data_IF_485648170842
#
_entry.id   IF_485648170842
#
_cell.length_a   1.000
_cell.length_b   1.000
_cell.length_c   1.000
_cell.angle_alpha   90.00
_cell.angle_beta   90.00
_cell.angle_gamma   90.00
#
_symmetry.space_group_name_H-M   'P 1'
#
loop_
_entity.id
_entity.type
_entity.pdbx_description
1 polymer ?
#
# COMPACT_ATOMS: atom_id res chain seq x y z
N UNK A 1 -24.07 0.72 15.13
CA UNK A 1 -22.88 1.42 15.24
C UNK A 1 -22.07 0.87 15.58
N UNK A 2 -22.18 0.54 17.33
CA UNK A 2 -21.59 -0.23 18.00
C UNK A 2 -21.19 -1.68 18.01
N UNK A 3 -21.76 -2.68 17.50
CA UNK A 3 -21.48 -3.62 16.97
C UNK A 3 -20.84 -4.18 15.79
N UNK A 4 -20.51 -3.29 15.09
CA UNK A 4 -19.54 -2.98 13.89
C UNK A 4 -18.69 -2.95 14.41
N UNK A 5 -18.38 -1.85 15.64
CA UNK A 5 -16.62 -2.05 15.64
C UNK A 5 -16.22 -3.39 16.42
N UNK A 6 -16.75 -4.32 16.81
CA UNK A 6 -15.92 -5.41 17.24
C UNK A 6 -15.52 -6.64 16.01
N UNK A 7 -16.75 -6.61 15.11
CA UNK A 7 -16.81 -7.57 14.24
C UNK A 7 -15.20 -7.57 13.46
N UNK A 8 -15.17 -6.60 12.95
CA UNK A 8 -13.77 -6.42 12.53
C UNK A 8 -12.64 -7.44 12.68
N UNK A 9 -12.27 -7.02 14.58
CA UNK A 9 -11.54 -7.47 15.49
C UNK A 9 -11.64 -9.39 15.13
N UNK A 10 -13.26 -9.81 15.08
CA UNK A 10 -13.46 -11.00 15.53
C UNK A 10 -12.73 -11.81 14.37
N UNK A 11 -13.09 -11.17 12.62
CA UNK A 11 -13.35 -12.15 11.49
C UNK A 11 -11.53 -12.21 10.87
N UNK A 12 -10.87 -10.83 11.48
CA UNK A 12 -9.67 -11.51 11.25
C UNK A 12 -8.72 -11.97 12.15
N UNK A 13 -9.12 -12.29 13.05
CA UNK A 13 -8.64 -13.45 14.45
C UNK A 13 -8.97 -14.74 13.96
N UNK A 14 -10.35 -15.00 13.42
CA UNK A 14 -11.06 -16.12 12.73
C UNK A 14 -10.17 -16.66 11.34
N UNK A 15 -10.19 -15.61 10.63
CA UNK A 15 -9.28 -15.58 9.48
C UNK A 15 -7.89 -16.36 9.62
N UNK A 16 -7.21 -16.17 10.21
CA UNK A 16 -6.19 -16.05 10.90
C UNK A 16 -5.97 -17.79 11.46
N UNK A 17 -6.80 -17.80 12.20
CA UNK A 17 -7.20 -19.48 12.80
C UNK A 17 -7.17 -20.00 11.83
N UNK A 18 -7.86 -19.54 10.61
CA UNK A 18 -8.01 -20.98 9.24
C UNK A 18 -6.89 -20.86 8.33
N UNK A 19 -6.22 -19.95 8.31
CA UNK A 19 -4.87 -20.44 7.85
C UNK A 19 -5.09 -19.52 6.87
N UNK A 20 -5.91 -18.58 6.38
CA UNK A 20 -6.10 -17.52 5.68
C UNK A 20 -5.12 -16.06 5.90
N UNK A 21 -4.56 -15.61 4.60
CA UNK A 21 -3.50 -14.47 4.33
C UNK A 21 -4.74 -13.19 4.59
N UNK A 22 -4.19 -12.36 5.73
CA UNK A 22 -5.08 -11.08 5.78
C UNK A 22 -4.30 -9.75 5.14
N UNK A 23 -4.69 -9.41 4.45
CA UNK A 23 -4.16 -7.88 3.67
C UNK A 23 -5.13 -6.96 4.69
N UNK A 24 -4.31 -5.41 5.26
CA UNK A 24 -4.89 -4.48 5.65
C UNK A 24 -4.57 -3.48 5.01
N UNK A 25 -5.31 -2.44 4.59
CA UNK A 25 -4.81 -0.91 4.73
C UNK A 25 -5.77 -0.24 5.72
N UNK A 26 -4.71 0.60 6.07
CA UNK A 26 -5.66 1.10 7.43
C UNK A 26 -6.03 2.46 6.84
N UNK A 27 -5.99 2.85 5.49
CA UNK A 27 -6.60 4.02 5.10
C UNK A 27 -7.38 4.86 5.60
N UNK A 28 -6.57 5.51 6.28
CA UNK A 28 -6.98 6.78 7.41
C UNK A 28 -7.70 7.92 6.95
N UNK A 29 -8.28 8.48 7.22
CA UNK A 29 -9.17 9.48 6.78
C UNK A 29 -9.09 10.87 8.42
N UNK A 30 -8.12 12.19 7.96
CA UNK A 30 -8.14 12.97 8.99
C UNK A 30 -9.74 13.40 9.70
N UNK A 31 -10.82 13.27 8.54
CA UNK A 31 -12.68 13.93 8.60
C UNK A 31 -13.33 12.94 9.18
N UNK A 32 -12.38 12.04 9.96
CA UNK A 32 -13.45 10.80 10.67
C UNK A 32 -12.92 10.52 11.79
N UNK A 33 -11.42 10.86 12.23
CA UNK A 33 -10.83 10.71 13.11
C UNK A 33 -9.13 11.02 13.47
N UNK A 34 -9.04 11.65 14.73
CA UNK A 34 -7.81 11.79 15.02
C UNK A 34 -6.70 10.97 14.61
N UNK A 35 -5.26 11.47 13.91
CA UNK A 35 -4.23 10.42 13.92
C UNK A 35 -3.75 9.83 14.50
N UNK A 36 -3.99 10.12 16.19
CA UNK A 36 -3.37 9.72 17.72
C UNK A 36 -4.63 8.29 17.47
N UNK A 37 -5.94 8.59 17.47
CA UNK A 37 -6.79 7.63 18.12
C UNK A 37 -6.88 6.55 16.57
N UNK A 38 -6.53 7.27 15.55
CA UNK A 38 -6.62 6.03 14.31
C UNK A 38 -5.33 5.37 14.67
N UNK A 39 -3.90 5.43 15.03
CA UNK A 39 -3.21 4.93 15.22
C UNK A 39 -2.90 3.83 16.23
N UNK A 40 -3.54 4.51 17.45
CA UNK A 40 -4.15 3.36 19.11
C UNK A 40 -4.67 1.87 18.34
N UNK A 41 -5.97 2.18 17.29
CA UNK A 41 -7.13 1.61 17.06
C UNK A 41 -6.26 0.46 15.86
N UNK A 42 -5.54 1.08 15.13
CA UNK A 42 -5.27 0.41 14.20
C UNK A 42 -3.99 -0.78 14.28
N UNK A 43 -3.09 0.20 14.74
CA UNK A 43 -1.82 -0.76 15.68
C UNK A 43 -2.81 -2.09 16.36
N UNK A 44 -3.64 -2.00 16.66
CA UNK A 44 -3.88 -3.48 17.82
C UNK A 44 -4.56 -4.30 17.19
N UNK A 45 -4.77 -4.23 15.70
CA UNK A 45 -5.14 -5.47 14.56
C UNK A 45 -3.79 -5.83 14.07
N UNK A 46 -2.59 -5.19 13.82
CA UNK A 46 -1.67 -5.47 13.25
C UNK A 46 -0.94 -7.10 13.63
N UNK A 47 -1.53 -7.58 14.83
CA UNK A 47 -0.20 -9.20 14.96
C UNK A 47 -1.77 -9.82 13.98
N UNK A 48 -2.84 -9.36 13.46
CA UNK A 48 -3.37 -10.57 12.74
C UNK A 48 -3.35 -10.06 11.02
N UNK A 49 -2.33 -9.38 10.59
CA UNK A 49 -2.14 -8.95 9.31
C UNK A 49 -0.84 -9.86 8.39
N UNK A 50 -1.25 -10.05 7.82
CA UNK A 50 -0.01 -10.68 6.96
C UNK A 50 0.34 -9.67 6.25
N UNK A 51 -0.46 -8.99 4.95
CA UNK A 51 0.06 -8.24 4.03
C UNK A 51 -0.26 -6.39 4.66
N UNK A 52 0.62 -5.50 5.01
CA UNK A 52 0.10 -4.46 5.89
C UNK A 52 0.73 -3.53 4.03
N UNK A 53 -1.01 -2.46 3.61
CA UNK A 53 -0.60 -1.41 2.56
C UNK A 53 -0.85 -0.16 3.46
N UNK A 54 0.63 0.67 3.12
CA UNK A 54 0.89 1.98 4.18
C UNK A 54 1.13 1.46 5.59
N UNK A 55 1.96 2.51 6.09
CA UNK A 55 2.89 2.68 7.06
C UNK A 55 2.46 3.80 8.15
N UNK A 56 1.10 4.10 8.01
CA UNK A 56 0.50 5.14 8.08
C UNK A 56 -1.15 5.12 8.43
N UNK A 57 -1.79 5.43 10.05
CA UNK A 57 -1.11 5.59 11.32
C UNK A 57 -1.16 4.35 12.22
N UNK A 58 0.19 4.27 12.06
CA UNK A 58 0.04 2.60 13.10
C UNK A 58 1.88 2.93 14.14
N UNK A 59 2.09 2.40 15.05
CA UNK A 59 3.12 2.55 15.99
C UNK A 59 3.86 1.54 15.48
N UNK A 60 5.32 2.10 15.53
CA UNK A 60 6.51 1.26 15.46
C UNK A 60 7.43 2.06 16.36
N UNK A 61 7.71 1.44 17.08
CA UNK A 61 8.70 1.97 18.52
C UNK A 61 9.85 1.41 18.05
N UNK A 62 11.09 2.34 18.57
CA UNK A 62 12.45 1.86 18.82
C UNK A 62 12.38 1.64 20.53
N UNK A 63 13.77 1.14 20.69
CA UNK A 63 13.89 0.81 22.09
C UNK A 63 13.46 1.87 23.14
N UNK A 64 13.99 3.08 22.78
CA UNK A 64 13.81 4.63 23.55
C UNK A 64 12.40 4.78 23.22
N UNK A 65 11.71 4.26 23.19
CA UNK A 65 10.09 4.55 23.02
C UNK A 65 9.69 5.42 21.80
N UNK A 66 10.96 6.22 21.19
CA UNK A 66 10.33 6.93 19.88
C UNK A 66 10.19 6.30 18.76
N UNK A 67 9.25 7.02 17.94
CA UNK A 67 8.34 6.06 16.78
C UNK A 67 10.00 6.01 15.55
N UNK A 68 9.64 4.95 15.02
CA UNK A 68 10.88 4.37 14.14
C UNK A 68 10.25 5.48 12.86
N UNK A 69 9.48 5.77 12.42
CA UNK A 69 8.94 6.65 11.34
C UNK A 69 9.24 8.50 11.86
N UNK A 70 9.79 8.41 12.82
CA UNK A 70 10.01 10.06 13.03
C UNK A 70 11.41 10.26 12.42
N UNK A 71 10.73 11.83 11.83
CA UNK A 71 11.16 12.59 10.71
C UNK A 71 11.41 12.01 9.44
N UNK A 72 10.89 11.14 9.21
CA UNK A 72 10.31 10.67 7.56
C UNK A 72 9.79 11.48 6.68
N UNK A 73 10.44 12.01 5.84
CA UNK A 73 9.62 12.73 4.86
C UNK A 73 8.61 12.38 3.66
N UNK A 74 8.01 13.21 3.13
CA UNK A 74 6.93 13.21 2.35
C UNK A 74 7.73 11.79 0.80
N UNK A 75 9.02 12.39 0.79
CA UNK A 75 9.99 11.61 0.08
C UNK A 75 11.29 10.78 0.54
N UNK A 76 10.91 9.40 0.86
CA UNK A 76 12.37 8.83 1.47
C UNK A 76 12.97 8.45 0.86
N UNK A 77 13.78 8.13 1.33
CA UNK A 77 15.38 7.52 0.52
C UNK A 77 14.37 6.07 0.42
N UNK A 78 15.22 4.85 -0.23
CA UNK A 78 15.07 3.46 0.20
C UNK A 78 15.87 3.23 0.83
N UNK A 79 17.06 3.78 1.87
CA UNK A 79 17.76 3.38 3.19
C UNK A 79 16.44 3.82 4.26
N UNK A 80 15.60 4.93 4.00
CA UNK A 80 14.82 5.11 5.58
C UNK A 80 13.59 4.01 5.04
N UNK A 81 13.00 3.78 4.11
CA UNK A 81 11.93 2.88 3.75
C UNK A 81 12.56 1.47 4.28
N UNK A 82 13.91 1.24 3.71
CA UNK A 82 13.98 -0.36 4.47
C UNK A 82 14.13 -0.04 6.16
N UNK A 83 14.72 0.50 6.24
CA UNK A 83 15.13 0.69 8.24
C UNK A 83 13.57 1.06 8.78
N UNK A 84 13.09 1.35 7.67
CA UNK A 84 11.11 1.43 8.71
C UNK A 84 10.31 -0.24 8.59
N UNK A 85 10.50 -0.85 6.92
CA UNK A 85 10.05 -1.91 6.56
C UNK A 85 10.27 -2.98 7.54
N UNK A 86 11.88 -3.11 7.97
CA UNK A 86 12.47 -3.93 8.57
C UNK A 86 11.62 -3.67 10.35
N UNK A 87 11.51 -2.59 11.04
CA UNK A 87 11.40 -2.47 11.90
C UNK A 87 9.89 -2.77 12.13
N UNK A 88 8.87 -2.66 11.27
CA UNK A 88 7.84 -3.03 10.99
C UNK A 88 7.43 -4.72 11.33
N UNK A 89 8.66 -5.41 10.28
CA UNK A 89 8.66 -6.81 10.36
C UNK A 89 8.77 -7.10 11.78
N UNK A 90 10.19 -6.86 12.18
CA UNK A 90 10.37 -7.17 13.84
C UNK A 90 9.54 -6.88 14.75
N UNK A 91 8.54 -5.73 14.74
CA UNK A 91 7.74 -5.62 15.68
C UNK A 91 5.94 -6.57 15.64
N UNK A 92 6.18 -7.23 14.07
CA UNK A 92 4.53 -7.59 14.36
C UNK A 92 4.50 -9.05 13.13
N UNK A 93 5.81 -9.52 12.31
CA UNK A 93 5.87 -10.35 11.44
C UNK A 93 5.11 -10.13 10.46
N UNK A 94 5.71 -9.54 9.35
CA UNK A 94 4.54 -8.95 8.21
C UNK A 94 5.16 -10.50 6.96
N UNK A 95 4.43 -10.64 6.10
CA UNK A 95 4.82 -11.52 5.03
C UNK A 95 4.99 -10.29 3.85
N UNK A 96 4.41 -9.18 3.91
CA UNK A 96 4.63 -8.27 3.05
C UNK A 96 4.10 -6.86 3.16
N UNK A 97 4.69 -5.86 3.35
CA UNK A 97 4.59 -4.75 3.38
C UNK A 97 4.64 -3.87 2.20
N UNK A 98 3.58 -2.54 1.91
CA UNK A 98 3.52 -1.88 0.32
C UNK A 98 3.44 -0.59 1.33
N UNK A 99 4.37 0.65 0.74
CA UNK A 99 3.98 2.44 0.71
C UNK A 99 3.77 2.66 -0.59
N UNK A 100 3.02 3.60 -0.94
CA UNK A 100 3.09 4.31 -2.40
C UNK A 100 3.62 5.86 -1.91
N UNK A 101 4.50 6.58 -2.83
CA UNK A 101 4.99 7.85 -3.02
C UNK A 101 4.34 8.78 -3.99
N UNK A 102 3.49 9.67 -4.01
CA UNK A 102 2.88 10.45 -5.19
C UNK A 102 3.63 11.74 -4.81
N UNK A 103 3.98 11.88 -5.89
CA UNK A 103 4.57 13.51 -6.69
C UNK A 103 3.36 14.11 -6.72
N UNK A 104 2.80 15.51 -6.49
CA UNK A 104 2.10 16.08 -7.62
C UNK A 104 2.70 17.09 -8.10
N UNK A 105 2.64 17.66 -9.34
CA UNK A 105 3.57 18.23 -10.09
C UNK A 105 2.58 19.82 -10.75
N UNK A 106 0.91 18.91 -11.14
CA UNK A 106 -0.03 20.22 -11.11
C UNK A 106 -1.53 19.45 -10.69
N UNK A 107 -2.32 20.11 -10.73
CA UNK A 107 -3.85 19.52 -10.03
C UNK A 107 -4.34 18.14 -11.38
N UNK A 108 -3.80 17.89 -12.34
CA UNK A 108 -3.72 16.71 -13.45
C UNK A 108 -2.52 16.27 -13.24
N UNK A 109 -1.88 16.90 -13.32
CA UNK A 109 0.00 16.15 -13.87
C UNK A 109 0.74 15.39 -12.12
N UNK A 110 0.82 14.08 -12.28
CA UNK A 110 1.48 13.36 -10.86
C UNK A 110 2.24 12.28 -11.02
N UNK A 111 3.23 12.04 -10.32
CA UNK A 111 4.28 10.92 -10.81
C UNK A 111 3.93 9.75 -9.23
N UNK A 112 3.85 8.53 -9.57
CA UNK A 112 3.44 7.47 -8.67
C UNK A 112 4.54 6.64 -8.29
N UNK A 113 5.33 6.32 -7.39
CA UNK A 113 6.01 5.01 -7.19
C UNK A 113 6.08 4.44 -5.76
N UNK A 114 6.07 3.39 -5.59
CA UNK A 114 5.81 2.02 -4.54
C UNK A 114 7.41 1.65 -3.93
N UNK A 115 7.06 1.45 -2.45
CA UNK A 115 8.21 0.87 -1.73
C UNK A 115 7.27 -0.49 -1.75
N UNK A 116 7.77 -1.58 -1.55
CA UNK A 116 7.84 -3.19 -1.12
C UNK A 116 8.86 -4.03 -0.23
N UNK A 117 8.12 -4.36 0.90
CA UNK A 117 9.41 -5.36 1.46
C UNK A 117 8.90 -6.37 1.50
N UNK A 118 9.17 -7.76 1.54
CA UNK A 118 8.94 -8.95 1.29
C UNK A 118 10.02 -10.23 1.89
N UNK A 119 10.18 -11.22 2.54
CA UNK A 119 11.12 -11.99 2.86
C UNK A 119 12.36 -11.12 3.17
N UNK A 120 12.66 -10.38 4.36
CA UNK A 120 13.72 -9.33 4.60
C UNK A 120 14.27 -8.47 3.63
N UNK A 121 14.09 -8.65 2.58
CA UNK A 121 14.08 -7.75 1.21
C UNK A 121 13.10 -6.54 0.79
N UNK A 122 13.51 -5.02 0.52
CA UNK A 122 13.13 -3.66 0.28
C UNK A 122 13.07 -4.14 -1.15
N UNK A 123 12.05 -3.96 -1.82
CA UNK A 123 12.06 -3.35 -3.13
C UNK A 123 11.34 -1.41 -3.57
N UNK A 124 11.91 -1.15 -4.75
CA UNK A 124 11.52 0.18 -5.05
C UNK A 124 10.79 0.22 -6.85
N UNK A 125 9.82 0.42 -6.87
CA UNK A 125 8.99 0.68 -8.26
C UNK A 125 9.83 1.35 -8.58
N UNK A 126 9.44 1.10 -10.41
CA UNK A 126 9.37 2.44 -10.95
C UNK A 126 8.92 3.51 -11.06
N UNK A 127 9.37 4.83 -11.17
CA UNK A 127 8.22 6.34 -11.41
C UNK A 127 7.64 6.33 -12.25
N UNK A 128 6.52 6.63 -12.10
CA UNK A 128 5.46 6.51 -13.77
C UNK A 128 4.68 7.64 -13.32
N UNK A 129 4.68 8.65 -14.46
CA UNK A 129 4.29 9.88 -14.90
C UNK A 129 2.90 10.13 -15.27
N UNK A 130 1.75 10.29 -14.61
CA UNK A 130 0.15 10.19 -15.32
C UNK A 130 -0.18 11.09 -15.34
N UNK A 131 -1.19 11.31 -16.25
CA UNK A 131 -2.43 12.54 -15.88
C UNK A 131 -3.52 12.27 -15.27
N UNK A 132 -4.07 13.02 -14.24
CA UNK A 132 -5.90 12.64 -13.41
C UNK A 132 -7.05 13.04 -14.55
N UNK A 133 -7.79 12.03 -14.65
CA UNK A 133 -8.90 11.69 -15.18
C UNK A 133 -9.64 11.86 -13.86
N UNK A 134 -9.45 11.10 -12.84
CA UNK A 134 -10.40 10.56 -11.76
C UNK A 134 -9.34 10.53 -10.56
N UNK A 135 -9.30 10.70 -9.24
CA UNK A 135 -8.48 10.87 -8.31
C UNK A 135 -9.39 9.51 -7.65
N UNK A 136 -10.68 8.40 -7.65
CA UNK A 136 -11.23 8.06 -7.12
C UNK A 136 -10.94 6.89 -7.12
N UNK A 137 -10.64 5.75 -6.16
CA UNK A 137 -10.06 4.32 -6.46
C UNK A 137 -8.54 3.69 -6.75
N UNK A 138 -7.76 5.29 -6.75
CA UNK A 138 -6.61 4.98 -6.98
C UNK A 138 -5.34 3.97 -5.85
N UNK A 139 -6.05 4.24 -4.89
CA UNK A 139 -5.32 3.53 -4.02
C UNK A 139 -6.09 2.11 -3.43
N UNK A 140 -7.48 1.83 -3.90
CA UNK A 140 -7.85 0.54 -4.11
C UNK A 140 -7.51 -0.08 -5.59
N UNK A 141 -7.26 0.51 -6.45
CA UNK A 141 -6.65 -0.23 -7.67
C UNK A 141 -4.93 -0.45 -6.97
N UNK A 142 -4.52 -0.07 -6.17
CA UNK A 142 -3.10 -0.31 -5.83
C UNK A 142 -3.02 -1.35 -4.94
N UNK A 143 -4.10 -1.62 -3.83
CA UNK A 143 -4.00 -2.34 -3.28
C UNK A 143 -4.19 -3.97 -3.70
N UNK A 144 -5.47 -3.85 -4.92
CA UNK A 144 -6.32 -4.95 -5.71
C UNK A 144 -5.01 -5.21 -6.36
N UNK A 145 -4.55 -4.83 -7.23
CA UNK A 145 -3.04 -4.88 -7.85
C UNK A 145 -1.65 -5.80 -7.26
N UNK A 146 -1.83 -5.16 -5.77
CA UNK A 146 -0.56 -5.81 -5.08
C UNK A 146 -1.12 -7.28 -4.94
N UNK A 147 -2.22 -7.57 -4.22
CA UNK A 147 -3.49 -8.57 -4.17
C UNK A 147 -2.85 -9.60 -5.06
N UNK A 148 -3.58 -8.86 -6.50
CA UNK A 148 -3.42 -9.65 -7.43
C UNK A 148 -1.81 -10.40 -7.68
N UNK A 149 -1.12 -9.68 -7.91
CA UNK A 149 0.23 -10.24 -8.01
C UNK A 149 0.87 -11.12 -7.04
N UNK A 150 0.21 -10.75 -5.60
CA UNK A 150 0.85 -12.23 -4.78
C UNK A 150 0.10 -13.73 -4.67
N UNK A 151 -0.97 -13.41 -5.47
CA UNK A 151 -1.62 -14.17 -5.54
C UNK A 151 -1.21 -15.45 -7.08
N UNK A 152 -0.77 -14.20 -8.03
CA UNK A 152 -0.17 -14.76 -9.38
C UNK A 152 1.34 -15.26 -8.93
N UNK A 153 1.81 -15.26 -8.12
CA UNK A 153 3.28 -15.72 -7.51
C UNK A 153 4.32 -15.10 -8.48
N UNK A 154 3.73 -13.85 -9.34
CA UNK A 154 4.80 -12.59 -9.33
C UNK A 154 6.03 -12.33 -8.68
N UNK A 155 7.72 -12.23 -9.48
CA UNK A 155 8.78 -11.73 -8.47
C UNK A 155 8.19 -10.37 -7.57
N UNK A 156 8.97 -10.52 -6.25
CA UNK A 156 8.93 -9.38 -5.62
C UNK A 156 8.87 -7.74 -6.49
N UNK A 157 9.97 -7.32 -7.51
CA UNK A 157 9.79 -6.31 -7.98
C UNK A 157 8.32 -6.28 -9.41
N UNK A 158 8.31 -7.06 -9.67
CA UNK A 158 7.17 -7.11 -10.76
C UNK A 158 5.73 -7.02 -10.12
N UNK A 159 6.14 -7.77 -8.81
CA UNK A 159 4.77 -7.36 -7.20
C UNK A 159 4.82 -5.52 -7.52
N UNK A 160 5.70 -4.67 -6.92
CA UNK A 160 5.46 -3.48 -6.65
C UNK A 160 5.03 -2.81 -8.29
N UNK A 161 6.06 -3.15 -9.36
CA UNK A 161 5.87 -2.85 -10.35
C UNK A 161 4.18 -2.75 -11.07
N UNK A 162 3.97 -3.78 -10.64
CA UNK A 162 2.24 -4.06 -11.24
C UNK A 162 1.26 -3.65 -10.34
N UNK A 163 1.38 -3.79 -8.75
CA UNK A 163 0.61 -2.56 -8.36
C UNK A 163 0.56 -0.69 -8.14
N UNK A 164 1.93 -0.52 -8.86
CA UNK A 164 1.72 1.07 -9.39
C UNK A 164 0.91 1.19 -11.11
N UNK A 165 1.69 0.10 -11.33
CA UNK A 165 0.90 0.34 -12.96
C UNK A 165 -0.66 0.06 -12.76
N UNK A 166 -1.30 -0.94 -11.93
CA UNK A 166 -2.33 -0.99 -11.86
C UNK A 166 -3.55 0.21 -11.23
N UNK A 167 -2.91 1.41 -10.25
CA UNK A 167 -2.94 1.97 -9.41
C UNK A 167 -3.31 3.77 -10.84
N UNK A 168 -2.08 3.73 -11.21
CA UNK A 168 -1.68 4.72 -12.51
C UNK A 168 -2.91 4.27 -13.41
N UNK A 169 -3.07 3.39 -14.03
CA UNK A 169 -4.27 3.08 -15.25
C UNK A 169 -5.53 3.34 -14.58
N UNK A 170 -6.01 3.43 -13.02
CA UNK A 170 -7.02 3.53 -12.87
C UNK A 170 -7.31 5.23 -12.64
N UNK A 171 -6.80 5.76 -12.62
CA UNK A 171 -6.36 7.64 -12.31
C UNK A 171 -7.19 7.85 -14.19
N UNK A 172 -6.86 7.11 -15.22
CA UNK A 172 -7.15 7.42 -15.98
C UNK A 172 -8.55 6.94 -16.44
N UNK A 173 -9.63 6.47 -15.58
CA UNK A 173 -10.32 5.82 -15.83
C UNK A 173 -11.62 7.00 -14.74
N UNK A 174 -12.88 6.90 -15.49
CA UNK A 174 -13.66 7.98 -14.16
C UNK A 174 -13.93 7.19 -13.37
N UNK A 175 -14.88 7.80 -12.07
CA UNK A 175 -15.51 6.43 -11.37
C UNK A 175 -14.53 5.77 -10.62
N UNK A 176 -15.06 4.67 -9.57
CA UNK A 176 -14.60 4.57 -8.27
C UNK A 176 -14.03 2.99 -8.77
N UNK A 177 -15.02 2.19 -9.65
CA UNK A 177 -14.44 0.92 -9.99
C UNK A 177 -13.05 0.72 -11.40
N UNK A 178 -12.37 -0.20 -10.70
CA UNK A 178 -11.59 -0.58 -12.48
C UNK A 178 -11.86 -1.28 -13.19
N UNK A 179 -11.67 -1.12 -14.28
CA UNK A 179 -11.81 -1.64 -15.37
C UNK A 179 -11.02 -2.14 -16.41
N UNK A 180 -9.74 -1.99 -16.07
CA UNK A 180 -8.65 -2.45 -16.57
C UNK A 180 -8.13 -3.81 -16.40
N UNK A 181 -7.75 -4.11 -17.84
CA UNK A 181 -7.66 -5.74 -17.44
C UNK A 181 -6.01 -5.46 -17.10
N UNK A 182 -6.14 -7.39 -16.64
CA UNK A 182 -3.99 -7.06 -16.69
C UNK A 182 -3.57 -6.99 -17.50
N UNK A 183 -3.75 -7.75 -19.04
CA UNK A 183 -2.87 -7.28 -19.74
C UNK A 183 -2.46 -5.99 -20.33
N UNK A 184 -3.58 -4.71 -19.82
CA UNK A 184 -3.20 -3.64 -20.22
C UNK A 184 -1.69 -3.12 -18.88
N UNK A 185 -2.23 -3.18 -17.49
CA UNK A 185 -1.18 -3.40 -16.84
C UNK A 185 0.47 -3.69 -16.86
N UNK A 186 0.20 -5.05 -18.00
CA UNK A 186 1.66 -5.66 -17.95
C UNK A 186 1.82 -5.04 -18.88
N UNK A 187 1.51 -4.36 -19.85
CA UNK A 187 1.52 -3.52 -20.76
C UNK A 187 2.34 -2.33 -19.89
N UNK A 188 1.48 -1.76 -19.32
CA UNK A 188 1.76 -0.42 -18.36
C UNK A 188 3.54 -0.65 -17.43
N UNK A 189 3.18 -1.39 -17.36
CA UNK A 189 4.77 -1.89 -16.72
C UNK A 189 6.13 -2.34 -17.12
N UNK A 190 6.20 -2.47 -18.32
CA UNK A 190 7.22 -2.72 -19.32
C UNK A 190 7.32 -1.48 -19.81
N UNK A 191 6.91 -0.63 -20.17
CA UNK A 191 6.96 0.41 -21.31
C UNK A 191 7.24 1.51 -20.07
N UNK A 192 6.44 2.26 -19.41
CA UNK A 192 6.87 3.21 -18.42
C UNK A 192 6.29 4.51 -19.03
N UNK A 193 5.48 4.15 -20.35
CA UNK A 193 4.95 5.18 -20.96
C UNK A 193 3.52 4.76 -21.65
N UNK A 194 2.29 5.57 -21.43
CA UNK A 194 1.09 5.29 -22.03
C UNK A 194 0.64 5.31 -23.88
N UNK A 195 2.16 5.16 -24.58
CA UNK A 195 1.91 4.89 -25.80
C UNK A 195 1.09 3.54 -26.54
N UNK A 196 0.29 4.12 -27.30
CA UNK A 196 -0.46 2.90 -27.63
C UNK A 196 0.33 2.52 -28.82
N UNK A 197 0.85 1.84 -28.82
CA UNK A 197 1.18 0.60 -29.96
C UNK A 197 -0.26 0.80 -30.55
N UNK A 198 -0.36 1.14 -31.80
CA UNK A 198 -1.06 0.58 -32.67
C UNK A 198 -0.95 -0.63 -33.98
#
# INVERSE_FOLDING_TARGET
>A
LRMSRGLGDVYKRQAKKMGLTVSFDPNWRSTLWSFETARDVLSKYLPYVDVLIGIEPIHVYREDGTDVKDGLTMDPSFKDMDRVFKAIDEQYHMKAIARTVRYVHSGSNNSLKAFYYTNGETYESKTINFEIVDRVGGGDAFSSGLIYALMDNMTPEDTVNFAVASSVMKHAIRGDTNITCVDHIKRLMKNSSFDVQR
#
